data_IF_721759248451
#
_entry.id   IF_721759248451
#
_cell.length_a   1.000
_cell.length_b   1.000
_cell.length_c   1.000
_cell.angle_alpha   90.00
_cell.angle_beta   90.00
_cell.angle_gamma   90.00
#
_symmetry.space_group_name_H-M   'P 1'
#
loop_
_entity.id
_entity.type
_entity.pdbx_description
1 polymer ?
#
# COMPACT_ATOMS: atom_id res chain seq x y z
N UNK A 1 -2.47 -10.23 5.20
CA UNK A 1 -2.79 -8.55 6.28
C UNK A 1 -1.55 -8.65 6.95
N UNK A 2 -0.61 -9.41 8.11
CA UNK A 2 0.08 -9.41 9.03
C UNK A 2 1.73 -9.10 7.93
N UNK A 3 2.02 -9.77 6.99
CA UNK A 3 3.30 -9.43 6.80
C UNK A 3 3.18 -8.32 5.90
N UNK A 4 2.39 -7.76 5.19
CA UNK A 4 1.92 -6.49 4.66
C UNK A 4 2.50 -4.96 5.81
N UNK A 5 1.76 -5.30 6.83
CA UNK A 5 1.98 -4.86 7.97
C UNK A 5 3.26 -4.59 8.41
N UNK A 6 3.82 -5.31 8.97
CA UNK A 6 5.40 -6.02 9.11
C UNK A 6 6.43 -4.96 7.98
N UNK A 7 5.88 -5.77 6.85
CA UNK A 7 6.79 -4.60 5.88
C UNK A 7 6.99 -3.17 5.61
N UNK A 8 5.64 -2.26 6.59
CA UNK A 8 5.35 -1.24 6.58
C UNK A 8 6.33 -0.61 7.89
N UNK A 9 6.27 -1.08 9.24
CA UNK A 9 6.78 -1.24 10.45
C UNK A 9 8.02 -1.46 10.13
N UNK A 10 8.89 -2.15 9.54
CA UNK A 10 10.11 -2.58 8.93
C UNK A 10 10.72 -1.21 7.77
N UNK A 11 9.88 -0.83 7.18
CA UNK A 11 10.76 0.58 6.55
C UNK A 11 10.56 1.47 7.51
N UNK A 12 9.47 2.29 8.41
CA UNK A 12 9.57 3.18 9.16
C UNK A 12 10.41 2.91 10.07
N UNK A 13 11.05 1.65 10.43
CA UNK A 13 12.08 1.82 11.82
C UNK A 13 13.32 1.87 10.75
N UNK A 14 13.46 1.70 9.25
CA UNK A 14 14.88 1.86 8.86
C UNK A 14 14.86 3.77 8.52
N UNK A 15 13.78 4.07 8.36
CA UNK A 15 13.84 5.55 7.63
C UNK A 15 12.89 6.80 8.49
N UNK A 16 12.67 6.35 9.47
CA UNK A 16 12.10 7.14 10.62
C UNK A 16 10.98 7.78 10.32
N UNK A 17 10.32 7.22 9.11
CA UNK A 17 9.34 7.92 8.25
C UNK A 17 8.44 6.98 7.73
N UNK A 18 6.87 7.39 8.05
CA UNK A 18 5.74 6.33 7.65
C UNK A 18 6.12 6.12 6.34
N UNK A 19 6.05 4.65 5.64
CA UNK A 19 5.85 4.54 3.99
C UNK A 19 4.75 4.87 3.45
N UNK A 20 3.48 5.10 4.37
CA UNK A 20 2.37 5.09 3.36
C UNK A 20 1.52 6.34 4.43
N UNK A 21 2.25 7.92 4.40
CA UNK A 21 1.20 8.44 5.26
C UNK A 21 0.28 8.82 4.24
N UNK A 22 -1.56 7.90 4.63
CA UNK A 22 -2.64 8.43 4.07
C UNK A 22 -2.94 9.26 5.12
N UNK A 23 -3.98 10.32 4.70
CA UNK A 23 -5.03 11.15 5.38
C UNK A 23 -6.32 10.31 5.40
N UNK A 24 -6.70 9.84 4.13
CA UNK A 24 -8.08 8.92 3.92
C UNK A 24 -7.83 7.64 3.18
N UNK A 25 -8.80 6.78 3.21
CA UNK A 25 -8.36 5.38 2.70
C UNK A 25 -8.02 5.68 1.29
N UNK A 26 -8.38 6.40 0.53
CA UNK A 26 -8.47 6.79 -1.21
C UNK A 26 -6.88 7.46 -1.31
N UNK A 27 -6.55 7.99 -0.32
CA UNK A 27 -5.12 8.70 -0.55
C UNK A 27 -3.94 7.40 0.16
N UNK A 28 -4.77 7.00 1.20
CA UNK A 28 -3.52 5.65 1.39
C UNK A 28 -3.40 4.73 0.28
N UNK A 29 -4.46 3.92 -0.39
CA UNK A 29 -4.46 3.51 -1.18
C UNK A 29 -3.82 4.00 -2.85
N UNK A 30 -3.91 5.27 -2.89
CA UNK A 30 -3.24 6.39 -4.32
C UNK A 30 -1.74 5.77 -3.52
N UNK A 31 -1.24 6.26 -2.70
CA UNK A 31 0.39 6.04 -1.97
C UNK A 31 0.39 4.29 -2.28
N UNK A 32 0.06 3.38 -2.11
CA UNK A 32 0.53 2.00 -2.49
C UNK A 32 0.78 2.26 -3.58
N UNK A 33 -0.46 2.47 -4.85
CA UNK A 33 -0.13 2.29 -6.02
C UNK A 33 1.02 3.34 -6.76
N UNK A 34 1.25 4.38 -6.05
CA UNK A 34 2.36 4.79 -6.35
C UNK A 34 3.93 4.21 -6.14
N UNK A 35 3.97 3.49 -5.05
CA UNK A 35 5.00 2.97 -4.99
C UNK A 35 4.90 1.13 -5.32
N UNK A 36 4.02 0.76 -5.42
CA UNK A 36 3.81 -0.97 -6.34
C UNK A 36 3.07 -0.69 -7.41
N UNK A 37 3.06 0.65 -7.96
CA UNK A 37 2.53 0.28 -9.72
C UNK A 37 0.88 0.07 -9.61
N UNK A 38 0.16 -0.18 -10.96
CA UNK A 38 -0.93 -0.28 -11.09
C UNK A 38 -0.87 -1.74 -11.31
N UNK A 39 -2.47 -2.14 -10.33
CA UNK A 39 -2.25 -3.41 -10.06
C UNK A 39 -2.83 -4.29 -11.60
N UNK A 40 -2.12 -5.74 -11.67
CA UNK A 40 -2.19 -6.21 -12.73
C UNK A 40 -3.90 -6.04 -13.09
N UNK A 41 -4.65 -6.30 -14.36
CA UNK A 41 -6.02 -6.74 -14.71
C UNK A 41 -6.70 -7.83 -13.83
N UNK A 42 -6.09 -8.87 -13.89
CA UNK A 42 -6.37 -10.11 -13.00
C UNK A 42 -7.09 -10.22 -12.17
N UNK A 43 -6.42 -8.98 -11.04
CA UNK A 43 -6.84 -8.52 -10.16
C UNK A 43 -8.01 -7.47 -9.28
N UNK A 44 -7.81 -6.59 -10.63
CA UNK A 44 -8.96 -5.91 -10.72
C UNK A 44 -10.44 -6.63 -11.08
N UNK A 45 -10.18 -7.49 -11.83
CA UNK A 45 -11.42 -8.11 -12.21
C UNK A 45 -11.43 -8.70 -11.31
N UNK A 46 -11.06 -9.04 -9.90
CA UNK A 46 -11.98 -9.84 -9.04
C UNK A 46 -12.54 -8.57 -7.90
N UNK A 47 -12.46 -7.50 -8.23
CA UNK A 47 -13.10 -6.65 -7.77
C UNK A 47 -14.53 -6.45 -8.16
N UNK A 48 -14.34 -6.57 -9.23
CA UNK A 48 -15.64 -5.83 -10.52
C UNK A 48 -17.12 -7.32 -10.56
N UNK A 49 -16.50 -8.46 -9.50
CA UNK A 49 -17.16 -9.74 -9.17
C UNK A 49 -17.94 -9.68 -7.93
#
# INVERSE_FOLDING_TARGET
MDVWAVGCVFYELLTLKPLFPGFNEIDQIYKIHQVMGTPNTRTINKFYR
#
